data_IF_724138242672
#
_entry.id   IF_724138242672
#
_cell.length_a   1.000
_cell.length_b   1.000
_cell.length_c   1.000
_cell.angle_alpha   90.00
_cell.angle_beta   90.00
_cell.angle_gamma   90.00
#
_symmetry.space_group_name_H-M   'P 1'
#
loop_
_entity.id
_entity.type
_entity.pdbx_description
1 polymer ?
#
# COMPACT_ATOMS: atom_id res chain seq x y z
N UNK A 1 6.88 14.80 8.91
CA UNK A 1 6.50 13.80 9.61
C UNK A 1 5.50 14.34 10.72
N UNK A 2 4.39 15.42 10.37
CA UNK A 2 3.63 16.17 11.14
C UNK A 2 1.83 14.68 11.29
N UNK A 3 1.04 14.66 12.22
CA UNK A 3 0.00 14.41 12.26
C UNK A 3 -0.70 12.50 12.55
N UNK A 4 0.26 12.07 11.48
CA UNK A 4 -0.51 10.75 10.88
C UNK A 4 -0.38 9.61 12.25
N UNK A 5 0.96 9.66 13.25
CA UNK A 5 0.72 8.82 14.53
C UNK A 5 -0.54 8.87 15.01
N UNK A 6 -1.06 9.48 15.22
CA UNK A 6 -1.91 10.50 16.15
C UNK A 6 -3.19 10.15 15.79
N UNK A 7 -3.81 8.91 14.84
CA UNK A 7 -4.75 8.69 14.10
C UNK A 7 -4.82 7.24 14.33
N UNK A 8 -3.95 6.73 15.14
CA UNK A 8 -3.37 5.37 15.26
C UNK A 8 -3.23 4.42 13.73
N UNK A 9 -2.21 4.96 13.04
CA UNK A 9 -1.75 4.21 11.90
C UNK A 9 -0.37 4.02 12.00
N UNK A 10 0.27 3.30 12.89
CA UNK A 10 1.36 3.59 13.46
C UNK A 10 2.75 2.84 12.55
N UNK A 11 1.99 2.75 11.04
CA UNK A 11 2.93 2.37 9.82
C UNK A 11 2.58 2.42 8.47
N UNK A 12 3.89 3.33 8.00
CA UNK A 12 3.20 3.35 6.37
C UNK A 12 4.36 2.93 5.79
N UNK A 13 3.92 2.39 4.35
CA UNK A 13 5.08 1.73 3.73
C UNK A 13 6.26 2.18 3.05
N UNK A 14 7.07 2.00 3.35
CA UNK A 14 8.82 2.78 3.82
C UNK A 14 9.64 2.50 2.21
N UNK A 15 9.24 0.89 1.52
CA UNK A 15 10.52 0.54 1.07
C UNK A 15 9.74 0.39 -0.83
N UNK A 16 8.84 1.30 -1.26
CA UNK A 16 8.65 1.17 -2.56
C UNK A 16 7.55 -0.12 -3.08
N UNK A 17 7.12 -0.89 -2.28
CA UNK A 17 6.88 -2.48 -2.59
C UNK A 17 5.67 -2.13 -1.72
N UNK A 18 4.24 -2.73 -2.85
CA UNK A 18 3.00 -2.83 -1.85
C UNK A 18 2.94 -4.35 -2.45
N UNK A 19 1.05 -4.70 -2.06
CA UNK A 19 0.64 -5.55 -2.60
C UNK A 19 -1.26 -5.42 -2.85
N UNK A 20 -1.44 -6.19 -3.75
CA UNK A 20 -2.89 -6.17 -4.71
C UNK A 20 -3.18 -7.66 -3.29
N UNK A 21 -4.12 -7.50 -2.39
CA UNK A 21 -5.20 -8.99 -1.72
C UNK A 21 -6.44 -8.47 -2.75
N UNK A 22 -6.63 -10.10 -3.17
CA UNK A 22 -8.11 -10.21 -4.22
C UNK A 22 -8.68 -11.58 -4.04
N UNK A 23 -9.28 -12.02 -4.51
CA UNK A 23 -10.32 -13.06 -4.08
C UNK A 23 -11.13 -13.25 -2.90
N UNK A 24 -12.00 -12.76 -2.41
CA UNK A 24 -12.88 -12.25 -0.95
C UNK A 24 -13.61 -13.44 -1.23
N UNK A 25 -13.54 -14.34 -0.08
CA UNK A 25 -14.38 -15.49 -0.03
C UNK A 25 -14.21 -15.54 1.39
N UNK A 26 -15.76 -16.51 1.84
CA UNK A 26 -15.85 -16.75 3.04
C UNK A 26 -14.98 -18.03 3.85
N UNK A 27 -14.83 -17.64 4.90
CA UNK A 27 -14.16 -18.95 5.71
C UNK A 27 -14.77 -19.03 6.84
N UNK A 28 -14.49 -19.90 7.82
CA UNK A 28 -15.15 -20.29 9.34
C UNK A 28 -14.82 -18.96 10.27
N UNK A 29 -14.01 -18.05 9.95
CA UNK A 29 -13.34 -17.18 11.09
C UNK A 29 -13.96 -15.99 10.08
N UNK A 30 -14.46 -15.77 8.75
CA UNK A 30 -15.03 -14.80 8.28
C UNK A 30 -14.55 -14.65 7.35
N UNK A 31 -15.03 -13.49 5.96
CA UNK A 31 -13.88 -13.61 4.90
C UNK A 31 -12.77 -13.04 4.56
N UNK A 32 -12.11 -13.75 3.97
CA UNK A 32 -10.72 -13.66 3.59
C UNK A 32 -10.25 -13.54 2.48
N UNK A 33 -8.77 -12.35 2.30
CA UNK A 33 -8.07 -12.47 0.65
C UNK A 33 -8.05 -14.16 0.53
N UNK A 34 -7.93 -14.32 -0.98
CA UNK A 34 -7.49 -16.06 -1.38
C UNK A 34 -6.18 -15.63 -1.86
N UNK A 35 -5.95 -14.16 -2.39
CA UNK A 35 -4.92 -14.44 -3.34
C UNK A 35 -3.86 -12.55 -3.03
N UNK A 36 -2.43 -12.92 -2.72
CA UNK A 36 -1.86 -12.11 -2.76
C UNK A 36 -0.83 -11.64 -3.92
N UNK A 37 -1.05 -10.51 -4.51
CA UNK A 37 0.31 -10.37 -5.52
C UNK A 37 0.87 -9.11 -5.25
N UNK A 38 2.81 -9.46 -4.77
CA UNK A 38 3.48 -8.17 -4.69
C UNK A 38 3.65 -7.07 -6.00
N UNK A 39 4.27 -6.34 -5.96
CA UNK A 39 4.33 -5.07 -7.06
C UNK A 39 5.33 -4.03 -6.60
N UNK A 40 6.22 -3.61 -7.34
CA UNK A 40 6.85 -2.44 -7.04
C UNK A 40 6.22 -1.21 -7.55
N UNK A 41 6.52 -0.25 -6.96
CA UNK A 41 6.11 1.31 -7.36
C UNK A 41 7.40 1.58 -8.21
N UNK A 42 6.17 2.14 -9.44
CA UNK A 42 6.70 2.42 -10.89
C UNK A 42 5.82 1.37 -11.79
N UNK A 43 5.55 0.19 -11.61
CA UNK A 43 4.82 -0.17 -12.48
C UNK A 43 3.02 -0.03 -12.80
N UNK A 44 2.43 -0.02 -13.43
CA UNK A 44 0.71 -0.08 -13.50
C UNK A 44 1.03 -1.68 -12.92
N UNK A 45 -0.10 -1.35 -11.82
CA UNK A 45 -1.41 -1.84 -11.06
C UNK A 45 -2.18 -2.52 -11.34
N UNK A 46 -3.37 -3.96 -11.50
CA UNK A 46 -4.42 -4.00 -11.68
C UNK A 46 -4.99 -4.76 -10.40
N UNK A 47 -6.43 -4.33 -10.56
CA UNK A 47 -6.98 -4.73 -9.38
C UNK A 47 -8.45 -4.26 -9.77
N UNK A 48 -8.90 -6.08 -9.73
CA UNK A 48 -10.30 -6.32 -10.89
C UNK A 48 -10.14 -5.85 -11.92
N UNK A 49 -11.30 -5.27 -12.72
CA UNK A 49 -11.37 -4.04 -13.55
C UNK A 49 -10.43 -2.96 -13.62
N UNK A 50 -10.09 -2.55 -12.78
CA UNK A 50 -8.74 -0.87 -12.48
C UNK A 50 -7.66 -1.31 -12.62
N UNK A 51 -7.13 -0.68 -13.53
CA UNK A 51 -5.21 -0.42 -13.87
C UNK A 51 -5.14 1.15 -13.05
N UNK A 52 -4.28 0.69 -12.44
CA UNK A 52 -3.87 2.14 -11.20
C UNK A 52 -2.12 2.10 -12.00
N UNK A 53 -1.99 3.38 -12.43
CA UNK A 53 -0.26 3.58 -12.56
C UNK A 53 0.88 4.16 -11.52
N UNK A 54 1.60 3.31 -10.50
CA UNK A 54 2.28 3.74 -9.51
C UNK A 54 3.62 4.74 -9.79
N UNK A 55 3.71 4.82 -10.67
CA UNK A 55 5.04 5.74 -11.57
C UNK A 55 4.88 6.83 -10.65
N UNK A 56 3.64 8.00 -10.44
CA UNK A 56 3.80 9.37 -10.22
C UNK A 56 3.30 9.48 -8.51
N UNK A 57 3.22 8.26 -8.21
CA UNK A 57 2.65 8.11 -6.49
C UNK A 57 4.05 8.66 -5.68
N UNK A 58 3.64 9.37 -4.86
CA UNK A 58 5.03 10.10 -4.00
C UNK A 58 5.24 9.26 -2.76
N UNK A 59 6.45 8.59 -3.14
CA UNK A 59 7.08 7.68 -2.43
C UNK A 59 8.24 8.75 -1.36
N UNK A 60 7.77 8.30 -0.13
CA UNK A 60 8.73 8.83 1.69
C UNK A 60 10.02 8.71 1.74
N UNK A 61 10.45 9.58 0.85
CA UNK A 61 12.19 9.96 1.02
C UNK A 61 12.14 9.59 2.53
N UNK A 62 13.46 8.64 2.75
CA UNK A 62 13.73 8.56 4.08
C UNK A 62 14.82 9.62 5.15
N UNK A 63 15.01 11.03 4.06
CA UNK A 63 15.52 12.09 4.65
C UNK A 63 14.66 13.66 4.89
N UNK A 64 12.86 12.90 4.63
CA UNK A 64 12.28 14.39 4.55
C UNK A 64 11.75 14.88 6.26
N UNK A 65 12.96 14.78 6.81
CA UNK A 65 12.77 15.55 8.57
C UNK A 65 13.85 16.55 8.83
N UNK A 66 14.39 17.09 8.05
CA UNK A 66 15.72 18.46 8.43
C UNK A 66 15.05 19.87 8.43
N UNK A 67 14.63 20.52 9.10
CA UNK A 67 13.91 21.73 9.84
C UNK A 67 14.54 22.55 8.94
N UNK A 68 13.77 23.71 8.53
CA UNK A 68 14.13 25.25 8.39
C UNK A 68 13.25 25.95 9.44
#
# INVERSE_FOLDING_TARGET
MRDYPLIGIPVYPRTGTGAVLTDIHPTPDGPRYATRKDFVYGEDVTIGDWTISTEGLPRYEEGGGERR
#
